data_IF_394551107834
#
_entry.id   IF_394551107834
#
_cell.length_a   1.000
_cell.length_b   1.000
_cell.length_c   1.000
_cell.angle_alpha   90.00
_cell.angle_beta   90.00
_cell.angle_gamma   90.00
#
_symmetry.space_group_name_H-M   'P 1'
#
loop_
_entity.id
_entity.type
_entity.pdbx_description
1 polymer ?
#
# COMPACT_ATOMS: atom_id res chain seq x y z
N UNK A 1 -19.36 49.37 -9.27
CA UNK A 1 -19.99 47.73 -9.65
C UNK A 1 -19.98 47.50 -10.84
N UNK A 2 -18.56 47.78 -11.71
CA UNK A 2 -18.17 47.36 -12.10
C UNK A 2 -17.32 46.14 -12.04
N UNK A 3 -16.07 46.30 -10.41
CA UNK A 3 -15.62 45.40 -10.40
C UNK A 3 -16.79 43.96 -9.04
N UNK A 4 -17.77 44.34 -8.87
CA UNK A 4 -18.06 43.06 -8.32
C UNK A 4 -18.90 42.26 -9.69
N UNK A 5 -19.12 42.53 -10.43
CA UNK A 5 -19.44 42.00 -12.09
C UNK A 5 -18.65 41.17 -12.36
N UNK A 6 -17.54 41.38 -12.17
CA UNK A 6 -16.00 40.91 -12.49
C UNK A 6 -15.72 39.63 -11.81
N UNK A 7 -16.08 39.86 -10.40
CA UNK A 7 -15.49 39.35 -9.40
C UNK A 7 -16.56 38.05 -9.48
N UNK A 8 -18.30 38.06 -9.79
CA UNK A 8 -19.13 37.10 -10.39
C UNK A 8 -18.30 36.21 -11.44
N UNK A 9 -18.35 36.51 -12.38
CA UNK A 9 -17.51 36.52 -13.65
C UNK A 9 -16.75 35.51 -12.85
N UNK A 10 -15.71 35.68 -12.44
CA UNK A 10 -14.50 34.77 -12.34
C UNK A 10 -15.07 33.34 -11.17
N UNK A 11 -15.84 33.27 -10.36
CA UNK A 11 -16.87 32.45 -9.82
C UNK A 11 -17.08 31.65 -10.38
N UNK A 12 -18.07 32.36 -11.66
CA UNK A 12 -18.75 31.58 -12.36
C UNK A 12 -17.89 30.49 -13.55
N UNK A 13 -16.98 31.33 -13.56
CA UNK A 13 -15.95 30.65 -14.75
C UNK A 13 -14.95 29.24 -14.12
N UNK A 14 -14.80 29.54 -12.59
CA UNK A 14 -14.29 28.78 -11.45
C UNK A 14 -14.89 27.58 -11.19
N UNK A 15 -15.88 27.64 -11.03
CA UNK A 15 -17.21 26.53 -10.82
C UNK A 15 -17.68 26.05 -12.10
N UNK A 16 -17.73 26.50 -12.85
CA UNK A 16 -17.75 25.31 -14.73
C UNK A 16 -16.35 24.82 -14.91
N UNK A 17 -15.00 25.18 -14.47
CA UNK A 17 -14.15 24.70 -14.77
C UNK A 17 -13.87 23.26 -13.55
N UNK A 18 -14.35 23.35 -12.17
CA UNK A 18 -14.58 22.62 -11.25
C UNK A 18 -15.81 21.75 -12.07
N UNK A 19 -16.48 22.20 -12.31
CA UNK A 19 -17.57 20.73 -12.55
C UNK A 19 -17.55 20.40 -13.71
N UNK A 20 -16.98 20.64 -14.97
CA UNK A 20 -16.44 20.01 -16.07
C UNK A 20 -14.86 19.27 -15.38
N UNK A 21 -14.18 19.41 -15.08
CA UNK A 21 -12.45 18.85 -15.13
C UNK A 21 -12.77 18.05 -13.77
N UNK A 22 -13.72 18.75 -12.39
CA UNK A 22 -13.17 18.11 -11.17
C UNK A 22 -14.72 17.47 -10.68
N UNK A 23 -15.74 17.10 -11.31
CA UNK A 23 -16.72 16.14 -11.04
C UNK A 23 -16.40 14.92 -11.72
N UNK A 24 -15.74 14.95 -12.94
CA UNK A 24 -15.93 13.47 -13.36
C UNK A 24 -14.48 12.88 -13.29
N UNK A 25 -13.39 14.15 -12.86
CA UNK A 25 -11.94 13.47 -12.87
C UNK A 25 -11.79 13.36 -10.87
N UNK A 26 -12.50 14.08 -10.16
CA UNK A 26 -12.73 13.28 -8.74
C UNK A 26 -12.47 12.27 -8.39
N UNK A 27 -11.89 11.64 -8.08
CA UNK A 27 -11.39 10.45 -7.51
C UNK A 27 -12.64 10.02 -6.79
N UNK A 28 -13.67 9.38 -7.22
CA UNK A 28 -14.80 9.12 -6.51
C UNK A 28 -14.41 8.61 -5.04
N UNK A 29 -14.41 9.45 -3.77
CA UNK A 29 -13.73 8.81 -2.43
C UNK A 29 -14.43 7.74 -2.61
N UNK A 30 -13.67 6.49 -2.59
CA UNK A 30 -13.68 5.03 -2.21
C UNK A 30 -14.36 4.71 -1.25
N UNK A 31 -15.36 5.28 -0.40
CA UNK A 31 -16.08 5.10 0.52
C UNK A 31 -16.80 3.73 0.07
N UNK A 32 -16.27 2.56 -0.56
CA UNK A 32 -16.96 1.65 -1.36
C UNK A 32 -15.85 0.67 -1.79
N UNK A 33 -15.48 -0.25 -1.52
CA UNK A 33 -15.05 -1.35 -1.85
C UNK A 33 -15.33 -1.46 -2.98
N UNK A 34 -15.14 -1.08 -3.76
CA UNK A 34 -15.31 -1.86 -5.26
C UNK A 34 -14.98 -3.15 -5.69
N UNK A 35 -14.45 -3.58 -4.64
CA UNK A 35 -14.20 -5.18 -4.69
C UNK A 35 -15.07 -6.23 -3.87
N UNK A 36 -15.95 -7.06 -4.80
CA UNK A 36 -16.66 -8.16 -4.41
C UNK A 36 -15.51 -8.76 -3.17
N UNK A 37 -16.35 -9.65 -2.65
CA UNK A 37 -15.74 -10.98 -1.54
C UNK A 37 -14.79 -11.67 -2.33
N UNK A 38 -15.31 -11.89 -3.41
CA UNK A 38 -14.52 -12.70 -4.39
C UNK A 38 -13.37 -12.21 -5.11
N UNK A 39 -13.05 -10.53 -5.01
CA UNK A 39 -12.19 -9.87 -6.08
C UNK A 39 -10.97 -9.70 -4.50
N UNK A 40 -11.94 -9.63 -3.73
CA UNK A 40 -10.59 -9.26 -2.43
C UNK A 40 -10.17 -11.05 -2.01
N UNK A 41 -10.67 -11.89 -1.98
CA UNK A 41 -9.92 -13.36 -2.25
C UNK A 41 -8.91 -13.31 -3.24
N UNK A 42 -9.33 -13.15 -4.11
CA UNK A 42 -8.58 -13.57 -5.21
C UNK A 42 -7.27 -12.20 -5.00
N UNK A 43 -7.56 -11.45 -5.05
CA UNK A 43 -6.32 -10.41 -4.58
C UNK A 43 -5.47 -10.59 -3.25
N UNK A 44 -6.19 -11.03 -2.14
CA UNK A 44 -5.48 -11.57 -1.13
C UNK A 44 -4.87 -13.06 -1.50
N UNK A 45 -5.02 -13.67 -2.22
CA UNK A 45 -4.82 -15.24 -2.60
C UNK A 45 -3.37 -14.40 -3.37
N UNK A 46 -3.02 -13.59 -4.46
CA UNK A 46 -2.15 -12.92 -4.82
C UNK A 46 -1.35 -12.27 -4.54
N UNK A 47 -1.78 -11.69 -3.23
CA UNK A 47 -0.22 -10.93 -2.35
C UNK A 47 0.12 -11.86 -1.44
N UNK A 48 -0.63 -12.88 -1.22
CA UNK A 48 0.22 -13.79 -0.18
C UNK A 48 0.81 -14.83 -1.18
N UNK A 49 0.29 -15.13 -2.24
CA UNK A 49 1.08 -15.77 -3.75
C UNK A 49 2.24 -14.93 -3.78
N UNK A 50 2.53 -13.79 -3.87
CA UNK A 50 3.92 -13.04 -4.18
C UNK A 50 4.35 -13.04 -2.80
N UNK A 51 3.99 -12.62 -1.64
CA UNK A 51 4.73 -12.73 -0.38
C UNK A 51 5.54 -14.08 0.04
N UNK A 52 4.72 -15.21 -0.15
CA UNK A 52 5.10 -16.86 -0.13
C UNK A 52 6.50 -16.91 -1.15
N UNK A 53 6.20 -16.40 -2.40
CA UNK A 53 7.50 -16.50 -3.12
C UNK A 53 8.85 -15.72 -2.43
N UNK A 54 8.38 -14.47 -2.61
CA UNK A 54 9.86 -13.41 -1.78
C UNK A 54 10.08 -13.77 -0.49
N UNK A 55 9.69 -14.33 0.38
CA UNK A 55 9.36 -15.19 1.68
C UNK A 55 10.35 -16.43 1.34
N UNK A 56 10.56 -17.26 0.29
CA UNK A 56 11.42 -18.33 -0.19
C UNK A 56 12.59 -18.11 -0.62
N UNK A 57 12.86 -16.73 -1.34
CA UNK A 57 14.32 -16.30 -1.73
C UNK A 57 14.96 -15.37 -0.17
N UNK A 58 16.57 -15.78 -0.93
CA UNK A 58 17.74 -15.12 0.05
C UNK A 58 17.63 -13.58 -0.86
N UNK A 59 17.25 -12.34 -0.13
CA UNK A 59 17.36 -11.15 -0.61
C UNK A 59 18.31 -10.45 0.28
N UNK A 60 19.06 -9.71 -0.37
CA UNK A 60 19.64 -7.93 0.49
C UNK A 60 18.89 -7.27 0.79
N UNK A 61 18.38 -7.17 2.01
CA UNK A 61 17.83 -5.95 2.42
C UNK A 61 18.31 -4.87 3.28
N UNK A 62 19.64 -4.74 3.26
CA UNK A 62 20.44 -3.20 3.23
C UNK A 62 21.55 -4.39 3.05
N UNK A 63 22.64 -3.78 2.16
CA UNK A 63 23.87 -3.96 1.69
C UNK A 63 24.77 -2.91 2.77
N UNK A 64 24.56 -2.33 2.90
CA UNK A 64 25.27 -0.93 3.59
C UNK A 64 25.75 -1.41 4.76
N UNK A 65 24.36 -1.91 5.94
CA UNK A 65 24.91 -2.61 6.94
C UNK A 65 24.86 -4.27 6.77
N UNK A 66 25.12 -4.72 5.71
CA UNK A 66 24.77 -6.30 6.08
C UNK A 66 23.85 -7.01 6.01
N UNK A 67 22.67 -6.42 6.41
CA UNK A 67 21.54 -7.01 6.80
C UNK A 67 20.87 -7.70 5.77
N UNK A 68 21.24 -9.51 5.64
CA UNK A 68 20.66 -10.17 4.67
C UNK A 68 19.17 -10.37 5.12
N UNK A 69 17.95 -10.42 4.04
CA UNK A 69 16.92 -11.71 4.16
C UNK A 69 17.17 -12.83 4.04
N UNK A 70 16.66 -13.80 4.93
CA UNK A 70 17.18 -15.05 4.94
C UNK A 70 15.63 -15.32 4.55
N UNK A 71 15.35 -16.90 3.53
CA UNK A 71 14.23 -17.29 4.42
C UNK A 71 13.69 -17.80 5.19
N UNK A 72 12.08 -17.74 5.31
CA UNK A 72 11.26 -17.70 6.01
C UNK A 72 11.26 -19.06 6.91
N UNK A 73 11.32 -20.16 6.32
CA UNK A 73 11.59 -21.25 6.92
C UNK A 73 12.86 -21.39 7.66
N UNK A 74 14.04 -20.95 7.16
CA UNK A 74 15.30 -20.77 7.80
C UNK A 74 15.28 -19.78 8.87
N UNK A 75 14.05 -18.72 8.92
CA UNK A 75 14.64 -17.60 10.07
C UNK A 75 13.87 -18.45 10.98
N UNK A 76 12.60 -18.79 10.79
CA UNK A 76 12.05 -19.54 11.71
C UNK A 76 13.30 -20.64 12.63
N UNK A 77 13.69 -21.67 12.07
CA UNK A 77 14.86 -23.09 12.46
C UNK A 77 15.61 -21.99 13.01
N UNK A 78 16.18 -20.99 12.65
CA UNK A 78 17.68 -20.19 13.40
C UNK A 78 16.52 -19.65 14.84
N UNK A 79 15.80 -19.15 14.68
CA UNK A 79 14.87 -18.18 16.00
C UNK A 79 14.71 -19.69 16.77
N UNK A 80 13.96 -20.67 16.57
CA UNK A 80 13.68 -21.64 17.65
C UNK A 80 15.27 -22.53 18.36
N UNK A 81 15.88 -22.29 17.17
CA UNK A 81 17.13 -22.52 17.29
C UNK A 81 17.89 -21.40 18.73
N UNK A 82 17.72 -20.35 18.53
CA UNK A 82 18.24 -19.54 18.86
C UNK A 82 17.78 -19.16 20.71
N UNK A 83 16.46 -19.70 20.42
CA UNK A 83 15.27 -20.15 21.84
C UNK A 83 16.30 -20.98 22.88
N UNK A 84 16.09 -22.39 22.22
CA UNK A 84 16.66 -23.15 22.72
C UNK A 84 18.18 -23.03 23.69
N UNK A 85 19.15 -22.18 22.66
CA UNK A 85 20.32 -22.03 23.13
C UNK A 85 20.24 -21.37 24.38
N UNK A 86 18.99 -20.47 23.96
CA UNK A 86 19.54 -19.29 25.17
C UNK A 86 18.56 -19.51 26.33
N UNK A 87 17.89 -20.80 26.34
CA UNK A 87 17.25 -21.83 27.51
C UNK A 87 17.65 -22.35 28.16
N UNK A 88 19.11 -23.13 27.46
CA UNK A 88 19.38 -24.45 28.25
C UNK A 88 20.40 -23.21 28.91
N UNK A 89 21.07 -21.81 28.73
CA UNK A 89 21.62 -21.22 29.61
C UNK A 89 21.34 -20.58 30.88
N UNK A 90 20.13 -21.06 31.12
CA UNK A 90 19.68 -20.35 32.58
C UNK A 90 19.84 -21.37 33.72
#
# INVERSE_FOLDING_TARGET
MLSALGIIGCFVVFAIVLYVAYIPTAPGVATTSTMTPEERKALLHEVRGKARQEAERYRWIDRDNGVVGLPLDRAVELTIRDLAESGEGS
#
